data_IF_365264884700
#
_entry.id   IF_365264884700
#
_cell.length_a   1.000
_cell.length_b   1.000
_cell.length_c   1.000
_cell.angle_alpha   90.00
_cell.angle_beta   90.00
_cell.angle_gamma   90.00
#
_symmetry.space_group_name_H-M   'P 1'
#
loop_
_entity.id
_entity.type
_entity.pdbx_description
1 polymer ?
#
# COMPACT_ATOMS: atom_id res chain seq x y z
N UNK A 1 -0.31 6.23 -12.81
CA UNK A 1 0.03 5.16 -13.26
C UNK A 1 1.12 4.30 -12.38
N UNK A 2 2.03 4.78 -12.49
CA UNK A 2 3.33 4.26 -12.01
C UNK A 2 3.66 3.61 -10.77
N UNK A 3 2.81 4.40 -9.63
CA UNK A 3 2.49 4.50 -8.11
C UNK A 3 1.30 3.43 -7.68
N UNK A 4 0.19 3.80 -8.19
CA UNK A 4 -1.06 3.11 -7.65
C UNK A 4 -1.13 1.86 -8.43
N UNK A 5 -0.90 1.55 -9.42
CA UNK A 5 -0.73 0.07 -9.83
C UNK A 5 -0.37 -0.90 -8.96
N UNK A 6 1.14 -0.73 -9.13
CA UNK A 6 2.18 -1.65 -8.44
C UNK A 6 1.84 -2.09 -7.14
N UNK A 7 1.38 -0.78 -6.60
CA UNK A 7 1.37 -0.55 -4.94
C UNK A 7 -0.13 -1.22 -4.67
N UNK A 8 -1.13 -1.24 -5.88
CA UNK A 8 -2.42 -2.08 -5.89
C UNK A 8 -2.43 -3.56 -5.86
N UNK A 9 -1.75 -4.03 -6.57
CA UNK A 9 -0.95 -5.84 -6.48
C UNK A 9 -0.57 -6.06 -5.48
N UNK A 10 0.49 -5.83 -5.16
CA UNK A 10 0.93 -6.42 -3.80
C UNK A 10 0.22 -5.50 -2.62
N UNK A 11 -0.46 -4.92 -2.62
CA UNK A 11 -1.29 -4.25 -1.35
C UNK A 11 -2.39 -5.97 -1.42
N UNK A 12 -2.89 -6.29 -2.63
CA UNK A 12 -3.77 -7.68 -2.75
C UNK A 12 -2.89 -8.98 -2.19
N UNK A 13 -1.65 -9.10 -2.81
CA UNK A 13 -0.73 -10.11 -2.59
C UNK A 13 -0.62 -10.04 -0.98
N UNK A 14 -0.53 -9.01 -0.65
CA UNK A 14 -0.12 -8.67 1.08
C UNK A 14 -1.26 -8.66 2.15
N UNK A 15 -2.91 -8.54 1.73
CA UNK A 15 -3.52 -8.46 2.47
C UNK A 15 -3.86 -10.19 2.41
N UNK A 16 -4.26 -10.78 1.19
CA UNK A 16 -4.27 -12.21 1.62
C UNK A 16 -3.73 -13.08 2.34
N UNK A 17 -1.98 -12.52 1.59
CA UNK A 17 -1.36 -13.39 2.63
C UNK A 17 -1.40 -12.94 4.40
N UNK A 18 -1.64 -12.00 4.81
CA UNK A 18 -2.17 -11.50 6.32
C UNK A 18 -3.29 -12.28 6.92
N UNK A 19 -4.14 -12.22 6.10
CA UNK A 19 -5.46 -12.58 6.45
C UNK A 19 -5.47 -14.43 6.12
N UNK A 20 -4.78 -15.08 5.71
CA UNK A 20 -4.49 -16.41 5.19
C UNK A 20 -3.81 -16.94 6.71
N UNK A 21 -2.77 -16.38 7.23
CA UNK A 21 -1.96 -16.19 8.99
C UNK A 21 -2.73 -16.06 9.78
N UNK A 22 -3.76 -14.70 9.53
CA UNK A 22 -4.66 -14.18 11.01
C UNK A 22 -6.13 -14.57 10.88
N UNK A 23 -6.83 -15.43 11.46
CA UNK A 23 -8.38 -15.15 11.19
C UNK A 23 -8.88 -13.60 11.63
N UNK A 24 -10.04 -13.15 10.00
CA UNK A 24 -10.93 -11.70 10.72
C UNK A 24 -11.42 -12.03 11.43
N UNK A 25 -11.55 -12.75 12.23
CA UNK A 25 -12.81 -12.94 13.38
C UNK A 25 -12.45 -12.93 14.63
N UNK A 26 -11.01 -13.07 14.70
CA UNK A 26 -10.09 -12.71 16.04
C UNK A 26 -9.84 -10.87 16.01
N UNK A 27 -9.95 -10.27 15.25
CA UNK A 27 -9.80 -8.95 15.23
C UNK A 27 -11.07 -7.95 15.43
N UNK A 28 -10.75 -8.20 17.50
CA UNK A 28 -11.60 -7.57 18.05
C UNK A 28 -11.24 -5.78 17.85
N UNK A 29 -12.32 -5.02 16.97
CA UNK A 29 -12.12 -3.50 17.38
C UNK A 29 -13.17 -3.16 18.42
N UNK A 30 -12.39 -2.14 19.12
CA UNK A 30 -13.15 -1.29 19.92
C UNK A 30 -13.81 -2.30 21.07
N UNK A 31 -13.76 -3.33 21.22
CA UNK A 31 -14.26 -4.12 22.41
C UNK A 31 -16.16 -4.51 22.14
N UNK A 32 -16.33 -3.78 20.43
CA UNK A 32 -17.65 -4.21 20.20
C UNK A 32 -17.20 -5.37 18.94
N UNK A 33 -18.08 -6.44 19.27
CA UNK A 33 -18.10 -7.57 18.34
C UNK A 33 -18.73 -7.02 16.84
N UNK A 34 -18.07 -6.62 16.17
CA UNK A 34 -18.03 -5.96 14.59
C UNK A 34 -19.15 -6.88 13.92
N UNK A 35 -20.28 -6.71 13.53
CA UNK A 35 -21.71 -7.71 13.04
C UNK A 35 -20.76 -8.35 11.98
N UNK A 36 -20.39 -9.59 12.34
CA UNK A 36 -20.18 -10.94 11.14
C UNK A 36 -19.85 -10.50 9.52
N UNK A 37 -19.33 -9.50 9.52
CA UNK A 37 -18.92 -8.93 8.21
C UNK A 37 -17.25 -9.42 8.09
N UNK A 38 -16.81 -10.66 8.00
CA UNK A 38 -15.58 -10.94 7.38
C UNK A 38 -15.15 -9.84 6.12
N UNK A 39 -16.26 -9.34 5.23
CA UNK A 39 -15.90 -8.71 4.32
C UNK A 39 -15.17 -7.48 4.50
N UNK A 40 -15.56 -6.41 5.61
CA UNK A 40 -15.63 -5.61 5.87
C UNK A 40 -13.53 -5.56 6.61
N UNK A 41 -13.56 -6.53 7.60
CA UNK A 41 -12.39 -6.48 7.75
C UNK A 41 -11.03 -6.78 6.61
N UNK A 42 -11.38 -7.74 5.63
CA UNK A 42 -10.81 -7.78 4.24
C UNK A 42 -10.69 -6.35 3.51
N UNK A 43 -11.57 -5.47 3.64
CA UNK A 43 -11.49 -4.57 2.53
C UNK A 43 -11.24 -3.57 3.49
N UNK A 44 -11.10 -3.07 4.96
CA UNK A 44 -9.98 -2.55 6.12
C UNK A 44 -8.35 -2.64 5.58
N UNK A 45 -8.47 -4.21 5.53
CA UNK A 45 -7.02 -4.17 5.76
C UNK A 45 -6.36 -4.03 4.58
N UNK A 46 -7.30 -4.23 3.16
CA UNK A 46 -6.65 -4.02 1.87
C UNK A 46 -6.23 -2.30 1.94
N UNK A 47 -7.16 -1.51 2.40
CA UNK A 47 -7.32 -0.16 2.16
C UNK A 47 -6.00 0.81 3.05
N UNK A 48 -5.90 -0.12 4.06
CA UNK A 48 -4.84 -0.04 4.88
C UNK A 48 -2.98 -0.18 4.36
N UNK A 49 -3.01 -1.30 4.06
CA UNK A 49 -2.01 -2.28 3.71
C UNK A 49 -1.53 -1.32 1.80
N UNK A 50 -3.03 -1.16 1.05
CA UNK A 50 -2.56 0.01 0.10
C UNK A 50 -2.31 0.79 -0.02
N UNK A 51 -2.67 2.11 1.06
CA UNK A 51 -2.35 3.39 1.73
C UNK A 51 -0.76 2.77 1.57
N UNK A 52 -0.28 2.11 2.63
CA UNK A 52 0.83 2.04 2.86
C UNK A 52 1.86 1.65 2.11
N UNK A 53 1.65 1.23 1.52
CA UNK A 53 2.46 0.35 -0.04
C UNK A 53 2.45 1.54 -1.15
N UNK A 54 1.08 2.26 -1.34
CA UNK A 54 1.47 3.51 -1.92
C UNK A 54 2.04 4.70 -1.45
N UNK A 55 1.58 5.36 -0.52
CA UNK A 55 3.41 6.12 0.01
C UNK A 55 4.41 5.97 -0.05
N UNK A 56 5.04 4.87 0.46
CA UNK A 56 6.46 4.11 0.11
C UNK A 56 6.78 3.89 -0.95
N UNK A 57 5.70 4.05 -1.96
CA UNK A 57 5.81 4.06 -3.93
C UNK A 57 6.12 5.19 -3.80
N UNK A 58 5.27 6.43 -3.33
CA UNK A 58 5.38 7.73 -3.63
C UNK A 58 6.59 8.45 -3.28
N UNK A 59 7.25 8.21 -1.96
CA UNK A 59 8.29 8.18 -1.36
C UNK A 59 9.68 7.65 -2.29
N UNK A 60 9.59 6.44 -2.75
CA UNK A 60 10.49 6.10 -4.05
C UNK A 60 10.75 6.50 -4.93
N UNK A 61 9.58 7.22 -5.52
CA UNK A 61 9.50 7.80 -6.56
C UNK A 61 9.77 9.17 -6.57
N UNK A 62 9.72 10.31 -5.44
CA UNK A 62 10.11 11.19 -5.15
C UNK A 62 11.66 11.47 -4.79
N UNK A 63 12.00 10.27 -4.36
CA UNK A 63 13.60 10.77 -4.22
C UNK A 63 14.18 10.28 -5.50
N UNK A 64 13.57 9.46 -6.13
CA UNK A 64 14.28 9.15 -7.85
C UNK A 64 14.46 10.35 -8.59
N UNK A 65 13.24 10.93 -8.80
CA UNK A 65 12.83 12.18 -9.70
C UNK A 65 13.62 13.01 -9.54
N UNK A 66 14.11 13.23 -7.80
CA UNK A 66 15.28 14.51 -7.73
C UNK A 66 16.82 14.49 -8.47
N UNK A 67 16.67 12.90 -8.40
CA UNK A 67 17.96 12.72 -8.70
C UNK A 67 18.04 12.48 -10.58
N UNK A 68 16.88 12.57 -11.09
CA UNK A 68 16.44 12.83 -12.43
C UNK A 68 16.59 13.70 -12.71
N UNK A 69 16.14 15.03 -12.22
CA UNK A 69 16.61 16.08 -12.79
C UNK A 69 17.45 16.91 -12.24
N UNK A 70 18.86 16.65 -11.94
CA UNK A 70 19.97 17.15 -11.93
C UNK A 70 20.72 16.58 -12.95
N UNK A 71 20.35 15.14 -13.58
CA UNK A 71 21.03 14.13 -14.73
C UNK A 71 20.75 14.75 -16.20
N UNK A 72 18.91 15.72 -16.03
CA UNK A 72 18.51 16.05 -17.44
C UNK A 72 19.34 17.77 -17.27
N UNK A 73 19.64 18.42 -16.45
CA UNK A 73 19.75 19.28 -16.45
C UNK A 73 21.64 19.21 -16.45
N UNK A 74 22.26 18.59 -16.26
CA UNK A 74 23.58 18.35 -16.40
C UNK A 74 23.71 17.85 -17.99
N UNK A 75 23.03 17.53 -18.18
CA UNK A 75 23.02 16.99 -20.00
C UNK A 75 22.57 17.76 -20.63
N UNK A 76 22.13 18.83 -20.53
CA UNK A 76 21.35 20.15 -21.41
C UNK A 76 22.20 20.98 -21.49
N UNK A 77 23.07 21.13 -20.57
CA UNK A 77 24.17 22.22 -19.90
C UNK A 77 25.54 22.02 -21.08
N UNK A 78 25.52 20.96 -21.11
CA UNK A 78 26.98 20.27 -21.91
C UNK A 78 26.14 19.89 -23.37
#
# INVERSE_FOLDING_TARGET
>A
MVILWPSFLMAAAATGLFFSAIDPHDLILYGAYVPDSRMAAYTVGFLLIWTFTAIASMLTYYLHSEKQEEAYTRRFIR
#
